data_IF_517884861768
#
_entry.id   IF_517884861768
#
_cell.length_a   1.000
_cell.length_b   1.000
_cell.length_c   1.000
_cell.angle_alpha   90.00
_cell.angle_beta   90.00
_cell.angle_gamma   90.00
#
_symmetry.space_group_name_H-M   'P 1'
#
loop_
_entity.id
_entity.type
_entity.pdbx_description
1 polymer ?
#
# COMPACT_ATOMS: atom_id res chain seq x y z
N UNK A 1 -33.10 7.53 63.69
CA UNK A 1 -32.48 6.61 62.86
C UNK A 1 -33.27 6.23 61.84
N UNK A 2 -32.96 7.20 60.52
CA UNK A 2 -32.85 6.52 59.29
C UNK A 2 -31.89 6.51 58.20
N UNK A 3 -30.58 5.74 58.41
CA UNK A 3 -29.69 6.36 57.21
C UNK A 3 -30.59 5.83 55.75
N UNK A 4 -30.85 6.74 54.89
CA UNK A 4 -30.55 6.76 53.20
C UNK A 4 -29.29 6.43 52.27
N UNK A 5 -28.90 5.56 52.21
CA UNK A 5 -27.63 4.99 51.60
C UNK A 5 -27.91 5.33 50.46
N UNK A 6 -27.66 6.33 49.67
CA UNK A 6 -27.80 6.87 48.22
C UNK A 6 -26.11 6.30 47.64
N UNK A 7 -26.94 5.34 46.44
CA UNK A 7 -25.62 4.62 45.96
C UNK A 7 -25.19 5.66 44.62
N UNK A 8 -23.79 5.39 44.78
CA UNK A 8 -23.00 6.30 43.55
C UNK A 8 -22.48 5.64 42.91
N UNK A 9 -23.24 5.63 41.34
CA UNK A 9 -22.98 4.99 39.98
C UNK A 9 -22.02 5.83 39.58
N UNK A 10 -20.62 4.73 39.64
CA UNK A 10 -19.48 5.38 39.35
C UNK A 10 -19.30 4.60 37.64
N UNK A 11 -19.54 5.59 36.77
CA UNK A 11 -19.49 5.30 35.31
C UNK A 11 -17.95 4.84 34.82
N UNK A 12 -17.21 4.19 34.77
CA UNK A 12 -15.85 4.01 34.03
C UNK A 12 -16.10 3.80 32.63
N UNK A 13 -15.87 5.14 32.45
CA UNK A 13 -15.29 5.29 30.91
C UNK A 13 -14.23 4.09 30.41
N UNK A 14 -14.39 3.54 29.68
CA UNK A 14 -13.44 2.41 29.15
C UNK A 14 -12.74 2.80 28.04
N UNK A 15 -11.79 3.57 28.15
CA UNK A 15 -11.15 4.10 27.11
C UNK A 15 -11.06 3.06 26.18
N UNK A 16 -11.13 2.59 24.78
CA UNK A 16 -10.47 1.95 24.24
C UNK A 16 -9.41 2.25 23.25
N UNK A 17 -8.20 2.03 23.75
CA UNK A 17 -7.12 2.53 22.77
C UNK A 17 -7.11 2.05 21.68
N UNK A 18 -7.02 2.53 20.45
CA UNK A 18 -6.97 1.80 19.06
C UNK A 18 -6.05 0.86 19.32
N UNK A 19 -6.64 -0.88 18.75
CA UNK A 19 -5.60 -2.23 18.52
C UNK A 19 -5.03 -1.67 17.15
N UNK A 20 -3.52 -1.17 17.31
CA UNK A 20 -2.55 -0.82 16.48
C UNK A 20 -2.52 -2.42 15.68
N UNK A 21 -3.40 -2.81 14.73
CA UNK A 21 -3.51 -3.87 14.30
C UNK A 21 -1.67 -4.43 13.88
N UNK A 22 -1.07 -5.30 14.31
CA UNK A 22 0.38 -5.61 13.46
C UNK A 22 -0.23 -6.42 12.58
N UNK A 23 -0.45 -5.74 11.32
CA UNK A 23 -0.71 -5.97 10.07
C UNK A 23 0.96 -6.13 9.69
N UNK A 24 0.91 -7.95 8.69
CA UNK A 24 2.10 -7.50 8.06
C UNK A 24 2.72 -6.49 6.89
N UNK A 25 3.52 -5.85 7.30
CA UNK A 25 4.34 -4.86 6.69
C UNK A 25 5.17 -4.77 5.08
N UNK A 26 4.09 -4.91 4.28
CA UNK A 26 5.35 -5.44 3.06
C UNK A 26 6.26 -4.00 2.70
N UNK A 27 7.47 -4.35 1.96
CA UNK A 27 7.90 -3.12 1.68
C UNK A 27 9.07 -3.21 0.23
N UNK A 28 9.10 -2.71 -0.62
CA UNK A 28 10.38 -2.71 -1.70
C UNK A 28 10.86 -1.01 -1.47
N UNK A 29 12.43 -1.30 -1.21
CA UNK A 29 12.90 -0.38 -0.81
C UNK A 29 14.21 -0.10 -1.73
N UNK A 30 14.53 1.18 -2.06
CA UNK A 30 15.61 0.92 -3.20
C UNK A 30 16.87 1.33 -2.72
N UNK A 31 18.60 1.08 -2.94
CA UNK A 31 19.48 1.52 -2.31
C UNK A 31 19.57 2.95 -2.40
N UNK A 32 19.05 3.74 -3.41
CA UNK A 32 19.04 5.06 -4.02
C UNK A 32 17.93 5.29 -4.46
N UNK A 33 17.13 6.85 -4.59
CA UNK A 33 15.94 7.01 -5.35
C UNK A 33 16.01 8.73 -6.13
N UNK A 34 17.80 8.99 -6.18
CA UNK A 34 18.24 10.01 -7.53
C UNK A 34 19.35 9.58 -7.33
N UNK A 35 19.50 9.13 -8.84
CA UNK A 35 21.31 8.73 -9.54
C UNK A 35 21.27 9.34 -10.70
N UNK A 36 22.58 10.03 -11.00
CA UNK A 36 23.00 10.96 -11.73
C UNK A 36 23.89 10.73 -13.15
N UNK A 37 24.39 8.95 -12.83
CA UNK A 37 25.27 8.90 -13.71
C UNK A 37 24.10 8.54 -14.87
N UNK A 38 25.08 7.96 -16.15
CA UNK A 38 24.79 7.72 -17.66
C UNK A 38 23.68 7.17 -17.82
N UNK A 39 24.42 5.45 -17.00
CA UNK A 39 23.18 4.27 -16.76
C UNK A 39 23.50 3.40 -15.57
N UNK A 40 23.23 4.72 -13.82
CA UNK A 40 23.03 4.03 -12.86
C UNK A 40 22.57 2.72 -12.92
N UNK A 41 23.45 1.79 -11.61
CA UNK A 41 22.52 0.93 -11.45
C UNK A 41 22.04 0.94 -9.91
N UNK A 42 20.63 0.68 -9.58
CA UNK A 42 20.22 0.75 -8.15
C UNK A 42 19.88 -0.82 -8.14
N UNK A 43 20.47 -1.11 -6.49
CA UNK A 43 19.88 -2.53 -5.86
C UNK A 43 18.90 -2.13 -5.09
N UNK A 44 18.09 -3.05 -5.09
CA UNK A 44 16.42 -3.38 -4.49
C UNK A 44 16.21 -4.22 -3.30
N UNK A 45 15.94 -4.26 -2.24
CA UNK A 45 15.56 -4.55 -0.83
C UNK A 45 13.79 -4.89 -1.30
N UNK A 46 13.32 -6.36 -0.84
CA UNK A 46 12.28 -6.03 -0.64
C UNK A 46 11.83 -7.32 0.44
N UNK A 47 10.71 -7.08 1.60
CA UNK A 47 10.42 -7.62 2.26
C UNK A 47 8.99 -7.74 2.78
N UNK A 48 8.29 -9.15 3.38
CA UNK A 48 6.98 -8.29 4.26
C UNK A 48 8.14 -8.67 5.89
N UNK A 49 7.64 -7.54 6.62
CA UNK A 49 7.89 -7.70 7.96
C UNK A 49 6.91 -7.04 9.29
N UNK A 50 7.48 -7.32 10.04
CA UNK A 50 7.02 -6.77 11.57
C UNK A 50 7.62 -5.62 11.75
N UNK A 51 8.03 -5.06 12.07
CA UNK A 51 9.40 -4.09 12.05
C UNK A 51 9.51 -2.92 10.57
N UNK A 52 9.14 -2.28 9.87
CA UNK A 52 9.31 -1.62 8.44
C UNK A 52 10.70 -1.54 8.66
N UNK A 53 10.98 -1.89 7.15
CA UNK A 53 12.75 -1.84 6.47
C UNK A 53 13.42 -2.76 7.13
N UNK A 54 12.89 -3.38 7.95
CA UNK A 54 13.83 -5.15 8.64
C UNK A 54 13.00 -6.50 8.43
N UNK A 55 14.42 -6.84 7.36
CA UNK A 55 13.29 -8.41 6.98
C UNK A 55 13.64 -9.47 7.73
N UNK A 56 11.98 -9.75 8.72
CA UNK A 56 11.76 -10.36 9.73
C UNK A 56 10.89 -11.29 9.83
N UNK A 57 9.99 -11.06 8.70
CA UNK A 57 8.99 -12.33 8.57
C UNK A 57 8.88 -13.10 7.32
N UNK A 58 8.90 -12.44 6.32
CA UNK A 58 9.10 -13.36 5.10
C UNK A 58 9.54 -12.12 3.73
N UNK A 59 9.97 -13.04 2.54
CA UNK A 59 10.38 -12.42 1.99
C UNK A 59 9.49 -12.03 1.03
N UNK A 60 9.65 -11.02 0.19
CA UNK A 60 8.66 -10.46 -0.86
C UNK A 60 8.64 -11.09 -2.10
N UNK A 61 7.62 -11.79 -2.23
CA UNK A 61 6.98 -12.41 -3.78
C UNK A 61 8.27 -11.50 -4.87
N UNK A 62 8.80 -12.25 -5.73
CA UNK A 62 9.16 -11.26 -7.06
C UNK A 62 8.30 -11.52 -8.02
N UNK A 63 7.39 -12.34 -8.12
CA UNK A 63 6.78 -12.53 -9.01
C UNK A 63 5.37 -11.54 -9.06
N UNK A 64 5.17 -11.33 -10.14
CA UNK A 64 4.05 -10.46 -10.34
C UNK A 64 4.62 -8.69 -9.88
N UNK A 65 5.95 -8.66 -9.44
CA UNK A 65 6.75 -7.37 -9.75
C UNK A 65 6.97 -6.77 -11.23
N UNK A 66 6.78 -5.66 -11.15
CA UNK A 66 6.92 -4.98 -12.53
C UNK A 66 7.92 -3.81 -12.56
N UNK A 67 8.52 -3.53 -13.64
CA UNK A 67 9.13 -2.33 -13.25
C UNK A 67 8.62 -1.43 -14.61
N UNK A 68 8.05 -0.14 -14.79
CA UNK A 68 8.06 0.85 -16.13
C UNK A 68 9.00 1.88 -15.84
N UNK A 69 9.73 2.02 -17.38
CA UNK A 69 10.54 2.97 -17.40
C UNK A 69 9.77 4.89 -17.68
N UNK A 70 10.77 5.56 -17.39
CA UNK A 70 10.05 7.04 -17.88
C UNK A 70 9.27 6.96 -19.88
N UNK A 71 9.97 6.10 -20.64
CA UNK A 71 9.27 5.75 -21.47
C UNK A 71 7.79 4.88 -21.72
N UNK A 72 7.73 4.45 -20.93
CA UNK A 72 6.86 3.55 -20.84
C UNK A 72 7.12 2.06 -20.89
N UNK A 73 8.38 1.77 -21.44
CA UNK A 73 9.02 0.84 -21.63
C UNK A 73 9.04 -0.24 -20.61
N UNK A 74 8.91 -1.45 -20.43
CA UNK A 74 9.35 -2.24 -19.21
C UNK A 74 9.94 -2.62 -19.10
N UNK A 75 11.33 -2.63 -17.81
CA UNK A 75 12.42 -3.02 -17.89
C UNK A 75 12.10 -4.70 -16.78
N UNK A 76 13.16 -5.39 -17.17
CA UNK A 76 13.25 -6.72 -16.63
C UNK A 76 14.51 -6.72 -15.17
N UNK A 77 14.01 -7.37 -14.21
CA UNK A 77 14.64 -7.58 -13.12
C UNK A 77 15.96 -8.05 -13.30
N UNK A 78 17.27 -7.52 -13.03
CA UNK A 78 18.48 -7.94 -12.97
C UNK A 78 18.51 -8.76 -11.37
N UNK A 79 19.80 -9.91 -11.84
CA UNK A 79 20.70 -10.01 -10.43
C UNK A 79 19.29 -10.87 -8.88
N UNK A 80 18.14 -10.86 -9.93
CA UNK A 80 16.83 -11.43 -9.13
C UNK A 80 16.85 -12.53 -7.85
N UNK A 81 16.98 -12.90 -6.39
CA UNK A 81 17.05 -13.37 -5.32
C UNK A 81 16.32 -13.59 -4.43
N UNK A 82 15.62 -14.68 -3.69
CA UNK A 82 14.88 -14.58 -2.84
C UNK A 82 15.70 -15.80 -1.94
N UNK A 83 15.45 -14.84 -0.72
CA UNK A 83 16.22 -15.13 0.16
C UNK A 83 15.39 -15.68 1.09
N UNK A 84 15.03 -16.29 2.45
CA UNK A 84 14.53 -16.54 3.58
C UNK A 84 13.20 -15.68 4.32
N UNK A 85 14.05 -14.19 4.44
CA UNK A 85 13.17 -13.06 4.93
C UNK A 85 13.52 -11.92 4.18
N UNK A 86 14.15 -11.62 2.74
CA UNK A 86 14.13 -10.62 2.01
C UNK A 86 14.36 -10.90 0.60
N UNK A 87 14.06 -10.61 -0.63
CA UNK A 87 14.76 -10.58 -1.91
C UNK A 87 15.01 -9.66 -2.48
N UNK A 88 16.03 -9.63 -3.06
CA UNK A 88 17.12 -8.64 -3.62
C UNK A 88 17.23 -8.80 -5.78
N UNK A 89 17.27 -7.57 -5.83
CA UNK A 89 16.97 -7.41 -7.07
C UNK A 89 17.67 -5.97 -7.66
N UNK A 90 18.32 -6.30 -8.97
CA UNK A 90 18.75 -4.72 -9.42
C UNK A 90 18.29 -4.37 -10.69
N UNK A 91 18.22 -2.94 -11.00
CA UNK A 91 18.30 -2.39 -12.32
C UNK A 91 18.68 -1.33 -12.92
N UNK A 92 19.27 -1.58 -14.35
CA UNK A 92 20.20 -0.70 -14.68
C UNK A 92 19.07 0.68 -15.47
N UNK A 93 19.33 1.84 -15.20
CA UNK A 93 18.51 2.42 -15.33
C UNK A 93 19.12 3.32 -16.83
N UNK A 94 18.73 2.84 -17.71
CA UNK A 94 19.51 3.11 -19.13
C UNK A 94 18.29 4.54 -19.90
N UNK A 95 17.72 5.17 -19.21
CA UNK A 95 16.32 6.13 -19.94
C UNK A 95 16.77 7.22 -18.83
N UNK A 96 16.58 8.22 -19.30
CA UNK A 96 16.62 9.64 -18.33
C UNK A 96 14.98 9.42 -17.36
N UNK A 97 14.93 9.96 -16.12
CA UNK A 97 13.67 9.67 -16.03
C UNK A 97 13.26 9.11 -14.62
N UNK A 98 12.17 8.91 -14.11
CA UNK A 98 11.78 8.25 -13.49
C UNK A 98 11.40 7.08 -13.32
N UNK A 99 11.19 6.09 -13.09
CA UNK A 99 10.95 4.37 -13.13
C UNK A 99 9.83 4.18 -11.85
N UNK A 100 9.12 3.66 -12.17
CA UNK A 100 8.54 2.63 -11.02
C UNK A 100 7.85 1.42 -11.08
N UNK A 101 8.87 0.93 -9.88
CA UNK A 101 8.34 -0.46 -9.38
C UNK A 101 7.65 -0.83 -8.24
N UNK A 102 6.72 -1.80 -8.80
CA UNK A 102 5.46 -2.01 -8.32
C UNK A 102 5.11 -3.39 -8.65
N UNK A 103 4.16 -3.92 -7.72
CA UNK A 103 2.90 -4.80 -7.67
C UNK A 103 1.94 -4.13 -7.58
N UNK A 104 1.05 -4.87 -8.67
CA UNK A 104 -0.43 -4.31 -8.41
C UNK A 104 -1.60 -5.72 -8.75
N UNK A 105 -2.15 -5.93 -7.84
CA UNK A 105 -3.37 -7.14 -8.29
C UNK A 105 -4.63 -6.31 -8.04
N UNK A 106 -5.40 -7.01 -8.87
CA UNK A 106 -7.11 -6.87 -7.91
C UNK A 106 -8.43 -7.92 -8.91
N UNK A 107 -8.91 -8.08 -8.52
CA UNK A 107 -10.02 -9.35 -8.71
C UNK A 107 -11.37 -9.53 -7.53
N UNK A 108 -12.01 -9.62 -8.34
CA UNK A 108 -13.13 -10.31 -7.37
C UNK A 108 -12.85 -11.42 -6.26
N UNK A 109 -13.59 -11.12 -5.24
CA UNK A 109 -13.15 -11.76 -3.79
C UNK A 109 -14.70 -12.53 -3.37
N UNK A 110 -15.02 -13.32 -2.93
CA UNK A 110 -16.34 -14.25 -2.10
C UNK A 110 -15.91 -14.63 -0.88
N UNK A 111 -16.87 -14.92 -0.23
CA UNK A 111 -17.39 -15.24 1.03
C UNK A 111 -18.54 -15.90 1.23
N UNK A 112 -19.04 -17.20 1.84
CA UNK A 112 -20.29 -17.32 1.59
C UNK A 112 -20.13 -18.91 2.70
N UNK A 113 -21.40 -19.38 3.26
CA UNK A 113 -21.87 -20.42 3.87
C UNK A 113 -22.26 -21.04 2.77
N UNK A 114 -21.32 -22.73 2.90
CA UNK A 114 -22.00 -23.45 2.32
C UNK A 114 -22.99 -24.49 2.69
N UNK A 115 -23.85 -25.47 2.23
CA UNK A 115 -24.57 -26.28 2.96
C UNK A 115 -24.41 -27.25 4.23
N UNK A 116 -23.11 -27.29 4.24
CA UNK A 116 -22.92 -27.88 5.56
C UNK A 116 -22.41 -27.05 6.29
N UNK A 117 -22.54 -25.79 6.40
CA UNK A 117 -22.20 -24.60 7.51
C UNK A 117 -20.66 -24.35 7.44
N UNK A 118 -20.03 -24.38 6.17
CA UNK A 118 -18.50 -24.25 6.73
C UNK A 118 -18.41 -22.98 5.44
N UNK A 119 -17.31 -22.02 6.13
CA UNK A 119 -17.46 -20.91 5.77
C UNK A 119 -16.28 -21.34 4.46
N UNK A 120 -16.59 -20.62 3.47
CA UNK A 120 -16.05 -21.10 2.07
C UNK A 120 -15.41 -19.35 1.34
N UNK A 121 -14.57 -19.51 0.61
CA UNK A 121 -13.68 -18.31 -0.03
C UNK A 121 -13.31 -18.59 -1.32
N UNK A 122 -13.46 -17.20 -2.27
CA UNK A 122 -12.98 -17.35 -3.86
C UNK A 122 -12.64 -16.21 -4.09
N UNK A 123 -11.39 -16.52 -4.82
CA UNK A 123 -10.57 -17.71 -4.75
C UNK A 123 -9.94 -18.35 -3.49
N UNK A 124 -9.73 -19.75 -3.55
CA UNK A 124 -9.08 -20.12 -2.25
C UNK A 124 -7.87 -19.34 -1.76
N UNK A 125 -7.73 -19.50 -0.53
CA UNK A 125 -6.26 -19.00 -0.34
C UNK A 125 -4.86 -19.44 -0.75
N UNK A 126 -4.03 -18.11 -1.39
CA UNK A 126 -2.86 -18.23 -2.04
C UNK A 126 -3.22 -18.64 -4.06
N UNK A 127 -4.79 -18.94 -3.95
CA UNK A 127 -4.73 -19.03 -5.46
C UNK A 127 -5.13 -17.61 -6.06
N UNK A 128 -4.81 -17.41 -7.57
CA UNK A 128 -4.95 -16.32 -8.49
C UNK A 128 -6.29 -17.27 -8.82
N UNK A 129 -7.21 -16.23 -9.32
CA UNK A 129 -8.35 -16.86 -10.50
C UNK A 129 -8.86 -15.36 -11.28
N UNK A 130 -8.88 -15.73 -12.51
CA UNK A 130 -10.27 -15.01 -13.43
C UNK A 130 -11.34 -14.55 -12.81
N UNK A 131 -11.87 -13.27 -12.92
CA UNK A 131 -13.13 -13.13 -12.55
C UNK A 131 -14.09 -13.62 -13.65
N UNK A 132 -13.75 -14.23 -14.52
CA UNK A 132 -14.92 -15.04 -15.68
C UNK A 132 -15.35 -15.81 -15.02
N UNK A 133 -14.38 -16.70 -13.86
CA UNK A 133 -14.68 -18.31 -13.92
C UNK A 133 -15.37 -17.96 -12.32
N UNK A 134 -15.57 -16.60 -12.25
CA UNK A 134 -16.54 -16.28 -10.58
C UNK A 134 -18.17 -16.75 -10.42
N UNK A 135 -18.67 -16.83 -12.02
CA UNK A 135 -19.84 -17.17 -11.77
C UNK A 135 -20.29 -19.22 -11.93
N UNK A 136 -18.66 -19.82 -12.23
CA UNK A 136 -19.17 -21.04 -12.37
C UNK A 136 -18.70 -21.82 -10.63
N UNK A 137 -17.49 -20.80 -10.24
CA UNK A 137 -16.93 -21.60 -9.05
C UNK A 137 -17.60 -20.48 -7.78
N UNK A 138 -18.53 -19.86 -7.62
CA UNK A 138 -19.72 -19.61 -6.53
C UNK A 138 -20.80 -19.77 -7.10
N UNK A 139 -21.53 -20.45 -6.05
CA UNK A 139 -22.91 -20.27 -5.94
C UNK A 139 -23.69 -19.26 -5.62
N UNK A 140 -24.38 -18.58 -6.36
CA UNK A 140 -25.23 -16.95 -6.60
C UNK A 140 -26.04 -16.97 -5.28
N UNK A 141 -26.45 -18.10 -4.92
CA UNK A 141 -27.75 -18.25 -4.15
C UNK A 141 -27.00 -18.50 -2.62
N UNK A 142 -25.31 -19.06 -2.28
CA UNK A 142 -25.37 -19.59 -1.10
C UNK A 142 -25.51 -18.31 -0.20
N UNK A 143 -25.76 -19.24 1.35
CA UNK A 143 -26.07 -18.28 2.72
C UNK A 143 -24.89 -17.30 2.70
N UNK A 144 -25.15 -16.28 3.19
CA UNK A 144 -24.16 -14.91 3.38
C UNK A 144 -23.18 -14.93 2.20
N UNK A 145 -23.50 -15.02 1.20
CA UNK A 145 -22.44 -14.39 -0.03
C UNK A 145 -22.51 -12.87 0.07
N UNK A 146 -21.17 -12.67 0.13
CA UNK A 146 -20.69 -11.06 0.20
C UNK A 146 -19.47 -11.35 -1.03
N UNK A 147 -20.22 -10.59 -2.11
CA UNK A 147 -18.77 -10.74 -3.38
C UNK A 147 -17.67 -9.01 -2.83
N UNK A 148 -16.81 -9.11 -2.88
CA UNK A 148 -16.28 -7.52 -3.73
C UNK A 148 -15.17 -7.54 -4.12
N UNK A 149 -15.02 -6.62 -5.08
CA UNK A 149 -13.59 -6.25 -6.06
C UNK A 149 -12.53 -5.48 -5.17
N UNK A 150 -11.29 -6.95 -4.92
CA UNK A 150 -10.36 -6.19 -4.24
C UNK A 150 -9.21 -5.58 -5.03
N UNK A 151 -8.37 -4.65 -4.61
CA UNK A 151 -7.22 -4.50 -5.24
C UNK A 151 -5.56 -4.11 -4.47
N UNK A 152 -4.70 -4.51 -4.82
CA UNK A 152 -3.79 -4.22 -3.83
C UNK A 152 -2.59 -3.79 -4.84
N UNK A 153 -1.59 -2.51 -4.32
CA UNK A 153 -0.48 -1.75 -4.91
C UNK A 153 0.47 -2.02 -4.11
N UNK A 154 2.05 -1.88 -4.83
CA UNK A 154 2.76 -1.76 -3.61
C UNK A 154 4.01 -1.10 -4.31
N UNK A 155 4.67 0.49 -4.35
CA UNK A 155 4.90 0.88 -4.89
C UNK A 155 6.30 1.37 -4.68
N UNK A 156 7.03 1.94 -5.55
CA UNK A 156 8.19 2.90 -4.96
C UNK A 156 9.02 3.47 -6.53
N UNK A 157 9.96 4.19 -6.28
CA UNK A 157 10.22 5.04 -7.46
C UNK A 157 11.27 5.58 -7.76
N UNK A 158 12.04 5.50 -8.29
CA UNK A 158 14.06 5.99 -8.70
C UNK A 158 13.64 6.45 -10.08
N UNK A 159 14.59 7.64 -9.73
CA UNK A 159 14.88 8.72 -10.85
C UNK A 159 16.55 8.67 -11.33
N UNK A 160 16.79 8.40 -12.72
CA UNK A 160 18.13 8.90 -13.46
C UNK A 160 18.08 9.96 -13.88
N UNK A 161 18.80 10.53 -13.59
CA UNK A 161 19.06 12.17 -14.00
C UNK A 161 17.71 13.18 -13.92
N UNK A 162 16.66 14.01 -14.45
CA UNK A 162 15.97 14.49 -14.20
C UNK A 162 14.49 14.01 -14.12
N UNK A 163 13.74 14.45 -12.86
CA UNK A 163 12.70 14.00 -12.91
C UNK A 163 11.80 14.11 -13.86
N UNK A 164 10.84 12.99 -14.05
CA UNK A 164 9.48 12.79 -15.29
C UNK A 164 8.36 12.32 -14.50
N UNK A 165 7.31 12.41 -15.35
CA UNK A 165 6.13 12.14 -14.70
C UNK A 165 5.04 10.93 -15.37
N UNK A 166 5.56 10.74 -16.39
CA UNK A 166 4.68 10.05 -17.29
C UNK A 166 4.62 8.67 -16.70
N UNK A 167 4.85 8.03 -15.40
CA UNK A 167 5.04 6.74 -15.09
C UNK A 167 3.49 6.83 -13.83
N UNK A 168 3.26 8.12 -13.63
CA UNK A 168 2.67 8.30 -12.15
C UNK A 168 0.84 8.69 -13.34
N UNK A 169 0.82 8.45 -14.38
CA UNK A 169 -0.13 7.84 -14.85
C UNK A 169 -1.36 7.01 -14.58
N UNK A 170 -2.59 7.49 -13.98
CA UNK A 170 -3.49 6.26 -13.17
C UNK A 170 -4.17 5.27 -14.20
N UNK A 171 -3.54 4.09 -13.86
CA UNK A 171 -4.67 2.99 -14.83
C UNK A 171 -6.14 2.74 -14.77
N UNK A 172 -6.52 3.73 -13.46
CA UNK A 172 -7.96 4.25 -13.36
C UNK A 172 -8.82 2.44 -12.90
N UNK A 173 -7.67 1.76 -12.25
CA UNK A 173 -7.71 0.13 -11.69
C UNK A 173 -7.73 -0.04 -10.16
N UNK A 174 -8.71 0.09 -9.50
CA UNK A 174 -8.25 0.02 -7.78
C UNK A 174 -8.05 1.63 -6.98
N UNK A 175 -7.35 0.92 -5.95
CA UNK A 175 -6.50 2.16 -5.03
C UNK A 175 -5.04 2.74 -5.63
N UNK A 176 -5.40 3.77 -5.85
CA UNK A 176 -3.92 4.55 -6.80
C UNK A 176 -3.25 5.60 -5.92
N UNK A 177 -2.32 6.11 -6.11
CA UNK A 177 -1.41 7.37 -5.67
C UNK A 177 -0.92 8.08 -7.15
N UNK A 178 -1.39 9.23 -7.34
CA UNK A 178 -1.04 10.23 -7.76
C UNK A 178 -0.34 11.24 -7.36
N UNK A 179 0.81 10.92 -7.90
CA UNK A 179 1.59 12.30 -7.00
C UNK A 179 1.53 13.66 -7.78
N UNK A 180 1.20 14.90 -6.84
CA UNK A 180 1.27 16.47 -7.36
C UNK A 180 2.42 16.47 -6.95
N UNK A 181 3.75 16.18 -5.58
CA UNK A 181 4.88 16.52 -5.52
C UNK A 181 5.56 15.81 -5.83
N UNK A 182 6.56 15.31 -6.93
CA UNK A 182 6.86 14.48 -7.34
C UNK A 182 7.92 13.51 -5.96
N UNK A 183 7.87 12.30 -6.33
CA UNK A 183 8.24 11.07 -5.14
C UNK A 183 9.70 10.94 -4.90
N UNK A 184 10.64 11.53 -5.65
CA UNK A 184 11.82 11.16 -5.72
C UNK A 184 12.43 12.81 -5.51
N UNK A 185 11.15 14.02 -5.00
CA UNK A 185 11.81 15.51 -4.71
C UNK A 185 10.85 15.66 -3.65
N UNK A 186 11.29 15.15 -2.71
CA UNK A 186 10.79 15.24 -0.76
C UNK A 186 11.81 16.11 -0.12
N UNK A 187 11.65 16.92 0.46
CA UNK A 187 12.67 17.34 1.72
C UNK A 187 12.37 17.46 2.85
N UNK A 188 12.88 17.44 3.88
CA UNK A 188 12.44 17.61 4.97
C UNK A 188 12.39 18.90 5.88
N UNK A 189 11.14 19.04 6.61
CA UNK A 189 10.54 20.39 6.81
C UNK A 189 9.57 21.13 5.94
N UNK A 190 9.79 20.45 4.46
CA UNK A 190 8.51 20.43 3.38
C UNK A 190 7.46 20.16 3.28
N UNK A 191 6.42 20.38 2.64
CA UNK A 191 5.14 19.66 2.64
C UNK A 191 5.21 18.88 1.38
N UNK A 192 4.61 17.88 1.00
CA UNK A 192 4.39 17.03 -0.55
C UNK A 192 2.47 16.83 -0.65
N UNK A 193 2.21 17.15 -1.15
CA UNK A 193 0.76 16.74 -1.81
C UNK A 193 0.95 15.52 -3.17
N UNK A 194 -0.25 14.61 -2.47
CA UNK A 194 -0.53 13.68 -3.38
C UNK A 194 -2.21 14.02 -3.26
N UNK A 195 -2.43 12.99 -4.64
CA UNK A 195 -3.95 12.37 -5.06
C UNK A 195 -4.22 10.92 -4.68
N UNK A 196 -5.18 10.53 -4.06
CA UNK A 196 -5.48 9.39 -4.14
C UNK A 196 -6.86 9.07 -5.12
N UNK A 197 -7.03 8.09 -5.54
CA UNK A 197 -8.21 7.76 -6.67
C UNK A 197 -8.44 5.97 -5.94
N UNK A 198 -9.88 6.00 -6.60
CA UNK A 198 -10.21 4.52 -6.79
C UNK A 198 -10.70 4.56 -7.94
N UNK A 199 -10.70 3.82 -8.68
CA UNK A 199 -10.71 3.04 -10.11
C UNK A 199 -11.19 4.44 -11.15
N UNK A 200 -9.92 5.68 -10.92
CA UNK A 200 -9.92 6.75 -11.65
C UNK A 200 -11.00 7.81 -10.82
N UNK A 201 -11.59 7.61 -9.65
CA UNK A 201 -12.65 8.69 -8.88
C UNK A 201 -11.90 9.19 -7.87
N UNK A 202 -12.25 10.38 -7.21
CA UNK A 202 -11.47 10.28 -5.89
C UNK A 202 -12.07 9.18 -4.60
N UNK A 203 -10.51 8.71 -4.20
CA UNK A 203 -10.96 8.47 -2.88
C UNK A 203 -11.11 9.04 -1.73
N UNK A 204 -12.28 9.61 -1.47
CA UNK A 204 -12.33 10.65 -0.34
C UNK A 204 -12.54 9.93 1.25
N UNK A 205 -12.16 10.63 1.79
CA UNK A 205 -11.73 10.38 3.80
C UNK A 205 -10.64 9.13 3.61
N UNK A 206 -10.31 8.67 2.32
CA UNK A 206 -9.45 7.59 3.00
C UNK A 206 -8.03 7.94 4.34
N UNK A 207 -7.83 7.12 5.11
CA UNK A 207 -7.14 7.53 6.08
C UNK A 207 -5.68 7.25 5.09
N UNK A 208 -5.06 7.71 5.60
CA UNK A 208 -3.23 7.64 4.93
C UNK A 208 -2.47 7.69 6.14
N UNK A 209 -1.39 6.54 6.42
CA UNK A 209 -0.43 6.04 7.54
C UNK A 209 1.10 5.96 7.10
N UNK A 210 1.45 7.17 7.23
CA UNK A 210 3.19 7.16 7.39
C UNK A 210 4.08 7.11 8.16
N UNK A 211 4.79 6.07 7.98
CA UNK A 211 5.92 5.63 9.19
C UNK A 211 7.03 5.70 8.89
N UNK A 212 8.03 6.67 9.63
CA UNK A 212 9.56 6.62 9.43
C UNK A 212 10.28 5.70 9.42
N UNK A 213 11.32 4.74 8.82
CA UNK A 213 12.45 4.04 9.00
C UNK A 213 13.18 4.04 10.08
N UNK A 214 14.07 3.27 11.09
CA UNK A 214 14.83 3.43 11.95
C UNK A 214 14.12 3.04 13.26
N UNK A 215 12.20 2.65 13.01
CA UNK A 215 11.87 2.23 14.34
C UNK A 215 12.12 1.64 15.40
N UNK A 216 13.43 0.53 15.24
CA UNK A 216 13.72 -0.17 16.32
C UNK A 216 14.81 0.54 17.20
N UNK A 217 15.18 2.11 16.37
CA UNK A 217 15.76 2.72 17.44
C UNK A 217 15.50 3.99 17.96
N UNK A 218 13.84 3.56 18.25
CA UNK A 218 13.41 5.06 18.75
C UNK A 218 12.36 4.54 19.17
N UNK A 219 11.75 5.92 20.71
CA UNK A 219 10.99 5.31 21.66
C UNK A 219 9.64 4.90 21.58
N UNK A 220 9.31 6.11 20.39
CA UNK A 220 7.79 6.22 19.34
C UNK A 220 7.80 6.54 18.11
N UNK A 221 6.35 5.87 17.61
CA UNK A 221 6.58 5.37 16.40
C UNK A 221 6.52 6.83 15.10
N UNK A 222 5.92 8.05 16.03
CA UNK A 222 6.36 9.16 14.72
C UNK A 222 5.49 8.55 13.70
N UNK A 223 4.42 8.09 14.01
CA UNK A 223 3.17 7.90 12.86
C UNK A 223 3.03 9.51 12.56
N UNK A 224 2.73 9.54 11.34
CA UNK A 224 1.94 10.71 10.62
C UNK A 224 0.77 10.09 9.71
N UNK A 225 -0.66 10.92 10.46
CA UNK A 225 -1.43 10.52 9.71
C UNK A 225 -2.51 11.64 8.49
N UNK A 226 -3.03 11.81 7.66
CA UNK A 226 -3.34 12.26 7.22
C UNK A 226 -4.90 11.46 6.32
N UNK A 227 -5.61 12.31 5.81
CA UNK A 227 -6.88 12.01 5.32
C UNK A 227 -7.45 12.77 4.35
N UNK A 228 -7.87 11.70 3.29
CA UNK A 228 -8.03 12.64 1.56
C UNK A 228 -9.35 13.38 1.83
N UNK A 229 -8.96 14.29 1.02
CA UNK A 229 -10.49 15.45 0.89
C UNK A 229 -11.36 15.10 0.05
N UNK A 230 -11.91 16.28 -0.32
CA UNK A 230 -13.02 15.70 -1.48
C UNK A 230 -12.83 15.65 -2.88
N UNK A 231 -11.14 16.01 -3.15
CA UNK A 231 -10.42 15.75 -4.30
C UNK A 231 -9.68 14.78 -4.57
N UNK A 232 -10.25 14.15 -3.41
CA UNK A 232 -9.11 12.61 -3.27
C UNK A 232 -7.42 13.16 -2.72
N UNK A 233 -7.14 14.76 -2.52
CA UNK A 233 -5.93 15.08 -2.29
C UNK A 233 -5.80 15.02 -0.29
N UNK A 234 -4.71 14.68 -0.39
CA UNK A 234 -3.82 14.94 1.22
C UNK A 234 -2.59 15.53 1.07
N UNK A 235 -2.03 15.86 1.95
CA UNK A 235 -1.17 16.47 2.55
C UNK A 235 -0.01 15.90 3.53
N UNK A 236 1.47 15.71 3.19
CA UNK A 236 2.53 15.39 4.13
C UNK A 236 3.32 16.15 4.42
N UNK A 237 3.60 16.89 5.42
CA UNK A 237 4.33 17.64 6.36
C UNK A 237 5.91 16.55 6.67
N UNK A 238 6.90 16.55 5.75
CA UNK A 238 8.39 15.49 6.19
C UNK A 238 9.30 16.13 7.48
N UNK A 239 9.29 15.59 8.71
CA UNK A 239 10.00 16.47 9.50
C UNK A 239 11.49 15.67 10.43
N UNK A 240 11.71 14.84 9.43
CA UNK A 240 13.17 14.96 9.10
C UNK A 240 13.50 13.97 7.34
N UNK A 241 14.90 14.10 7.27
CA UNK A 241 15.52 13.40 6.29
C UNK A 241 15.37 12.13 6.54
N UNK A 242 15.40 11.13 5.40
CA UNK A 242 15.37 9.50 6.04
C UNK A 242 14.05 8.55 4.47
N UNK A 243 14.27 7.20 4.92
CA UNK A 243 13.01 6.32 4.13
C UNK A 243 11.65 6.46 4.83
N UNK A 244 10.63 6.12 4.37
CA UNK A 244 9.05 6.41 4.88
C UNK A 244 8.67 5.31 4.31
N UNK A 245 7.59 4.58 4.96
CA UNK A 245 6.72 3.66 4.38
C UNK A 245 5.17 4.45 4.54
N UNK A 246 4.83 4.73 3.63
CA UNK A 246 3.52 5.37 3.06
C UNK A 246 2.60 3.59 3.58
N UNK A 247 1.07 3.81 3.84
CA UNK A 247 0.01 3.07 3.41
C UNK A 247 -1.29 3.58 3.95
N UNK A 248 -2.21 3.10 2.85
CA UNK A 248 -3.49 3.61 3.01
C UNK A 248 -4.48 2.45 2.57
N UNK A 249 -5.73 2.33 3.17
CA UNK A 249 -6.88 1.25 2.28
C UNK A 249 -8.15 1.97 2.37
N UNK A 250 -9.05 1.95 1.66
CA UNK A 250 -10.29 2.38 1.22
C UNK A 250 -11.28 1.64 0.51
N UNK A 251 -12.38 1.55 1.20
CA UNK A 251 -13.67 0.91 0.53
C UNK A 251 -14.72 1.56 0.19
N UNK A 252 -15.52 1.52 -0.53
CA UNK A 252 -16.92 2.22 -0.62
C UNK A 252 -18.07 0.66 -1.21
N UNK A 253 -19.39 1.26 -1.56
CA UNK A 253 -20.08 0.41 -1.89
C UNK A 253 -20.75 0.73 -3.11
N UNK A 254 -19.61 1.43 -4.76
CA UNK A 254 -19.64 1.75 -5.52
C UNK A 254 -19.09 1.11 -6.74
N UNK A 255 -18.55 -0.58 -6.19
CA UNK A 255 -18.40 -1.94 -7.00
C UNK A 255 -19.21 -1.99 -8.39
N UNK A 256 -18.64 -2.10 -9.44
CA UNK A 256 -19.51 -2.99 -10.44
C UNK A 256 -19.55 -4.53 -10.60
N UNK A 257 -21.38 -4.82 -10.65
CA UNK A 257 -21.69 -6.03 -10.21
C UNK A 257 -20.62 -6.76 -10.79
N UNK A 258 -20.53 -8.64 -10.07
CA UNK A 258 -21.23 -8.71 -9.11
C UNK A 258 -20.36 -8.38 -8.02
N UNK A 259 -19.75 -7.58 -8.12
CA UNK A 259 -19.55 -7.29 -6.40
C UNK A 259 -20.28 -6.11 -5.87
N UNK A 260 -20.23 -5.39 -4.69
CA UNK A 260 -21.12 -5.17 -4.46
C UNK A 260 -20.53 -4.27 -3.38
N UNK A 261 -19.36 -4.09 -3.07
CA UNK A 261 -18.52 -3.39 -2.47
C UNK A 261 -17.09 -3.45 -2.94
N UNK A 262 -15.95 -2.06 -3.23
CA UNK A 262 -15.18 -2.12 -3.89
C UNK A 262 -13.94 -1.85 -2.90
N UNK A 263 -13.42 -2.94 -2.24
CA UNK A 263 -11.45 -2.08 -1.07
C UNK A 263 -10.52 -2.27 -2.32
N UNK A 264 -9.41 -1.14 -1.88
CA UNK A 264 -8.16 -1.39 -1.98
C UNK A 264 -7.29 -0.74 -0.97
N UNK A 265 -5.98 -1.38 -1.01
CA UNK A 265 -4.66 -1.04 -0.85
C UNK A 265 -3.62 -0.65 -1.56
N UNK A 266 -2.90 0.28 -0.98
CA UNK A 266 -1.83 1.61 -1.28
C UNK A 266 -0.72 1.24 -0.66
N UNK A 267 0.53 1.08 -0.43
CA UNK A 267 1.87 1.03 -0.36
C UNK A 267 3.00 1.80 -0.88
N UNK A 268 3.38 2.49 -0.39
CA UNK A 268 4.86 3.21 -1.01
C UNK A 268 6.01 2.87 -0.27
N UNK A 269 7.22 2.88 -0.61
CA UNK A 269 8.49 3.69 0.09
C UNK A 269 8.90 4.78 -0.85
N UNK A 270 9.26 5.35 -0.22
CA UNK A 270 9.66 7.18 -0.28
C UNK A 270 10.97 7.39 0.69
N UNK A 271 11.78 8.13 -0.40
CA UNK A 271 13.01 8.76 0.33
C UNK A 271 12.98 10.29 0.56
N UNK A 272 13.15 10.76 1.34
CA UNK A 272 13.23 12.20 2.34
C UNK A 272 14.57 12.38 2.32
N UNK A 273 15.05 13.88 1.53
CA UNK A 273 16.04 14.20 1.18
C UNK A 273 16.66 15.42 2.84
N UNK A 274 18.05 15.50 2.95
CA UNK A 274 17.76 16.71 4.22
C UNK A 274 17.68 17.99 2.86
N UNK A 275 17.53 19.15 3.51
CA UNK A 275 17.67 20.84 2.84
C UNK A 275 19.51 21.04 2.35
#
# INVERSE_FOLDING_TARGET
MKLRLSTLILSTVLVTAPLVSHAHRAWIMPGATVLSAEKPWVTFDAAISNDIFHADHAAFRLEGLSVQAPDGAQVDLQNASVGKYRSTFDLELDAQGTYKVYTASSGLRARWVDSEGKRQSWPARGQNADSSEFTTSVPQDAKDLNVSYSSRRIETFVTAGTPSTEVFKATNEGLELVPVTHPNDLYAGETAQFTLLIDGQPAVGAEVIVLAGGMRYRNAQDEITAVSDKAGKFSITWPAAGMYWLNTSYSDSKAKAPATERQGSYTATFEVLPQ
#
